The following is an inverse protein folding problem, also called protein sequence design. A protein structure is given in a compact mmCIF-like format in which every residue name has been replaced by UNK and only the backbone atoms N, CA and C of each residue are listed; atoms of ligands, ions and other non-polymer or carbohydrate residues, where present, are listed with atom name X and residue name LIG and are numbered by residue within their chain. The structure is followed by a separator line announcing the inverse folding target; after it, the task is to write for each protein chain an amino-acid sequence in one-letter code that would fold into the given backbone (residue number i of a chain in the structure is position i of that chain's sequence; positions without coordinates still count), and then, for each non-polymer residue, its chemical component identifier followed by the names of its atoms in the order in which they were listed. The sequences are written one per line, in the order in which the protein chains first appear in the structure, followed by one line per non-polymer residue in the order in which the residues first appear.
data_IF_125009086215
#
_entry.id   IF_125009086215
#
_cell.length_a   1.000
_cell.length_b   1.000
_cell.length_c   1.000
_cell.angle_alpha   90.00
_cell.angle_beta   90.00
_cell.angle_gamma   90.00
#
_symmetry.space_group_name_H-M   'P 1'
#
loop_
_entity.id
_entity.type
_entity.pdbx_description
1 polymer ?
#
# COMPACT_ATOMS: atom_id res chain seq x y z
N UNK A 1 -10.52 -12.22 -6.93
CA UNK A 1 -10.97 -10.96 -6.16
C UNK A 1 -10.25 -10.02 -6.86
N UNK A 2 -10.23 -9.55 -8.31
CA UNK A 2 -9.44 -8.44 -9.05
C UNK A 2 -10.21 -6.81 -8.10
N UNK A 3 -9.70 -6.75 -7.46
CA UNK A 3 -9.19 -4.73 -6.69
C UNK A 3 -9.27 -4.43 -7.74
N UNK A 4 -10.04 -3.75 -8.65
CA UNK A 4 -9.88 -2.34 -9.64
C UNK A 4 -9.23 -1.55 -8.70
N UNK A 5 -7.89 -1.83 -8.98
CA UNK A 5 -7.15 -0.54 -8.10
C UNK A 5 -7.21 0.76 -9.07
N UNK A 6 -8.03 1.51 -8.88
CA UNK A 6 -8.20 2.85 -9.22
C UNK A 6 -6.52 3.27 -8.93
N UNK A 7 -5.78 3.79 -9.72
CA UNK A 7 -4.31 4.06 -9.43
C UNK A 7 -4.99 5.58 -9.08
N UNK A 8 -4.23 6.20 -8.50
CA UNK A 8 -3.79 7.71 -7.83
C UNK A 8 -4.31 8.67 -9.31
N UNK A 9 -3.56 8.07 -10.35
CA UNK A 9 -3.17 8.69 -11.68
C UNK A 9 -4.71 8.52 -12.36
N UNK A 10 -5.81 7.84 -12.45
CA UNK A 10 -6.82 7.66 -12.84
C UNK A 10 -8.25 8.37 -11.81
N UNK A 11 -7.64 8.71 -10.69
CA UNK A 11 -8.34 9.91 -9.67
C UNK A 11 -8.37 11.41 -10.36
N UNK A 12 -6.99 11.58 -10.46
CA UNK A 12 -6.52 12.65 -10.70
C UNK A 12 -7.10 13.20 -11.84
N UNK A 13 -6.82 12.09 -12.81
CA UNK A 13 -7.85 12.52 -14.56
C UNK A 13 -9.14 12.65 -14.52
N UNK A 14 -10.21 11.72 -13.85
CA UNK A 14 -11.35 11.91 -13.75
C UNK A 14 -11.42 13.57 -12.54
N UNK A 15 -11.00 13.81 -11.46
CA UNK A 15 -11.27 15.17 -10.87
C UNK A 15 -11.00 16.28 -11.69
N UNK A 16 -9.66 15.83 -12.42
CA UNK A 16 -9.46 17.30 -13.46
C UNK A 16 -10.22 17.32 -14.64
N UNK A 17 -10.99 16.76 -14.47
CA UNK A 17 -11.82 16.51 -15.93
C UNK A 17 -13.42 17.27 -15.61
N UNK A 18 -13.57 16.46 -14.66
CA UNK A 18 -15.29 16.63 -13.86
C UNK A 18 -15.17 17.56 -12.90
N UNK A 19 -14.32 18.17 -12.34
CA UNK A 19 -14.29 19.25 -11.04
C UNK A 19 -13.64 20.89 -11.21
N UNK A 20 -14.41 21.90 -11.26
CA UNK A 20 -13.32 23.13 -11.38
C UNK A 20 -12.66 22.96 -10.24
N UNK A 21 -11.18 22.91 -10.40
CA UNK A 21 -10.84 22.87 -9.00
C UNK A 21 -10.72 24.66 -8.60
N UNK A 22 -11.52 25.33 -8.65
CA UNK A 22 -11.70 26.73 -7.63
C UNK A 22 -12.80 26.50 -6.94
N UNK A 23 -13.80 25.29 -6.90
CA UNK A 23 -14.58 25.11 -6.36
C UNK A 23 -14.02 24.09 -4.79
N UNK A 24 -15.26 24.82 -3.67
CA UNK A 24 -14.78 24.34 -2.59
C UNK A 24 -15.04 22.86 -2.69
N UNK A 25 -15.65 22.33 -3.85
CA UNK A 25 -14.98 20.64 -4.09
C UNK A 25 -14.27 19.99 -4.51
N UNK A 26 -13.34 20.97 -5.44
CA UNK A 26 -12.43 20.83 -6.04
C UNK A 26 -11.15 20.73 -4.87
N UNK A 27 -11.08 21.65 -3.43
CA UNK A 27 -10.28 21.55 -2.77
C UNK A 27 -10.88 20.45 -2.23
N UNK A 28 -11.96 19.80 -1.59
CA UNK A 28 -11.85 18.50 -1.02
C UNK A 28 -11.68 17.05 -1.50
N UNK A 29 -11.55 16.90 -3.13
CA UNK A 29 -11.07 16.21 -4.04
C UNK A 29 -10.03 15.94 -3.85
N UNK A 30 -9.05 17.14 -4.02
CA UNK A 30 -7.48 16.93 -3.35
C UNK A 30 -7.30 16.68 -2.54
N UNK A 31 -7.85 17.26 -1.37
CA UNK A 31 -7.46 16.57 -0.14
C UNK A 31 -7.78 14.91 -0.10
N UNK A 32 -8.68 14.55 -0.42
CA UNK A 32 -9.55 13.53 -0.52
C UNK A 32 -7.94 12.41 -1.46
N UNK A 33 -7.96 13.06 -2.21
CA UNK A 33 -6.65 12.34 -3.16
C UNK A 33 -5.12 11.98 -2.53
N UNK A 34 -4.77 13.23 -1.91
CA UNK A 34 -3.37 13.15 -0.71
C UNK A 34 -3.91 12.18 0.30
N UNK A 35 -4.74 12.12 1.08
CA UNK A 35 -5.00 11.01 1.93
C UNK A 35 -5.21 9.52 1.60
N UNK A 36 -5.66 9.41 0.16
CA UNK A 36 -6.05 8.17 -0.27
C UNK A 36 -4.36 7.81 -1.03
N UNK A 37 -3.51 8.71 -1.17
CA UNK A 37 -2.17 8.55 -1.97
C UNK A 37 -1.26 8.04 0.01
N UNK A 38 -1.59 8.36 0.98
CA UNK A 38 -0.85 8.30 2.22
C UNK A 38 -1.60 6.71 2.61
N UNK A 39 -2.61 6.12 2.56
CA UNK A 39 -3.32 5.10 2.69
C UNK A 39 -2.63 4.27 1.90
N UNK A 40 -2.00 3.94 0.53
CA UNK A 40 -1.78 3.28 -0.46
C UNK A 40 0.04 3.02 0.16
N UNK A 41 0.25 4.35 0.49
CA UNK A 41 1.80 3.75 1.14
C UNK A 41 1.53 3.40 2.46
N UNK A 42 0.97 3.25 3.41
CA UNK A 42 0.82 2.84 4.84
C UNK A 42 0.51 1.10 3.96
N UNK A 43 -0.59 0.99 3.50
CA UNK A 43 -0.62 -0.21 2.91
C UNK A 43 0.68 -1.54 2.34
N UNK A 44 1.25 -0.58 1.73
CA UNK A 44 2.66 -1.14 1.01
C UNK A 44 3.70 -1.54 1.84
N UNK A 45 3.62 -0.53 3.05
CA UNK A 45 4.71 -0.43 3.80
C UNK A 45 4.10 -1.26 4.68
N UNK A 46 2.81 -1.76 5.43
CA UNK A 46 2.55 -3.14 6.23
C UNK A 46 2.56 -4.35 5.35
N UNK A 47 2.76 -4.88 4.10
CA UNK A 47 2.52 -5.79 3.61
C UNK A 47 4.08 -5.70 3.63
N UNK A 48 5.09 -5.28 3.14
CA UNK A 48 6.32 -5.11 3.39
C UNK A 48 6.45 -5.87 4.27
N UNK A 49 6.55 -5.51 5.64
CA UNK A 49 6.90 -5.62 6.78
C UNK A 49 6.12 -7.07 7.08
N UNK A 50 4.78 -7.49 6.90
CA UNK A 50 4.71 -8.87 6.86
C UNK A 50 5.27 -9.74 6.26
N UNK A 51 5.55 -9.51 4.84
CA UNK A 51 6.61 -10.11 4.05
C UNK A 51 7.88 -10.30 4.80
N UNK A 52 8.50 -9.38 5.32
CA UNK A 52 9.54 -9.40 6.08
C UNK A 52 9.63 -10.06 7.76
N UNK A 53 8.85 -10.07 7.69
CA UNK A 53 8.42 -10.86 9.27
C UNK A 53 7.89 -12.56 9.09
N UNK A 54 7.42 -13.13 7.80
CA UNK A 54 7.44 -14.34 7.06
C UNK A 54 8.69 -15.07 6.68
N UNK A 55 9.51 -14.20 6.08
CA UNK A 55 11.02 -14.06 5.62
C UNK A 55 11.85 -14.43 7.18
N UNK A 56 11.67 -13.73 8.02
CA UNK A 56 12.75 -13.66 9.08
C UNK A 56 12.02 -14.80 10.22
N UNK A 57 10.64 -15.34 10.08
CA UNK A 57 10.53 -16.65 10.50
C UNK A 57 10.39 -18.18 9.67
N UNK A 58 10.28 -17.92 8.70
CA UNK A 58 11.08 -19.10 7.89
C UNK A 58 12.81 -19.37 7.85
N UNK A 59 13.55 -18.46 7.91
CA UNK A 59 15.36 -18.02 8.38
C UNK A 59 15.81 -18.88 9.70
N UNK A 60 14.59 -18.40 10.76
CA UNK A 60 14.83 -18.72 12.25
C UNK A 60 14.49 -20.47 12.33
N UNK A 61 13.26 -20.74 11.64
CA UNK A 61 12.98 -21.88 11.63
C UNK A 61 14.00 -22.99 10.49
N UNK A 62 14.84 -22.45 9.69
CA UNK A 62 15.72 -23.21 9.05
C UNK A 62 17.00 -23.59 9.65
N UNK A 63 17.36 -22.34 10.71
CA UNK A 63 18.19 -22.02 11.43
C UNK A 63 18.29 -23.14 12.72
N UNK A 64 17.34 -23.24 13.17
CA UNK A 64 16.95 -24.32 14.15
C UNK A 64 16.74 -26.27 13.67
N UNK A 65 16.67 -26.18 12.67
CA UNK A 65 17.02 -27.84 12.22
C UNK A 65 18.42 -27.83 11.76
N UNK A 66 18.96 -26.86 11.34
CA UNK A 66 20.49 -27.18 11.02
C UNK A 66 21.37 -27.25 11.97
N UNK A 67 20.61 -26.74 13.08
CA UNK A 67 21.45 -27.14 14.60
C UNK A 67 21.12 -28.49 14.98
N UNK A 68 19.81 -28.88 15.10
CA UNK A 68 19.24 -29.94 15.60
C UNK A 68 19.91 -31.28 14.78
N UNK A 69 20.23 -30.99 13.52
CA UNK A 69 20.72 -32.35 12.99
C UNK A 69 22.69 -32.09 13.13
N UNK A 70 23.37 -31.48 13.91
CA UNK A 70 24.86 -31.40 14.38
C UNK A 70 25.09 -32.24 15.93
N UNK A 71 23.97 -32.75 15.80
CA UNK A 71 24.22 -33.45 17.44
C UNK A 71 24.33 -35.12 17.00
#
# INVERSE_FOLDING_TARGET
MILVVVTPLSLEVILSLFINIKSQVGELAISLMHDYDRLIGLVLNVQVVEVLMAKNRFKNQTALLTEGESV
#
